data_IF_695905859379
#
_entry.id   IF_695905859379
#
_cell.length_a   1.000
_cell.length_b   1.000
_cell.length_c   1.000
_cell.angle_alpha   90.00
_cell.angle_beta   90.00
_cell.angle_gamma   90.00
#
_symmetry.space_group_name_H-M   'P 1'
#
loop_
_entity.id
_entity.type
_entity.pdbx_description
1 polymer ?
#
# COMPACT_ATOMS: atom_id res chain seq x y z
N UNK A 1 -38.12 -30.58 -34.92
CA UNK A 1 -37.56 -29.47 -34.93
C UNK A 1 -38.08 -28.30 -34.74
N UNK A 2 -37.46 -27.41 -33.77
CA UNK A 2 -36.55 -26.82 -33.93
C UNK A 2 -35.94 -26.62 -32.64
N UNK A 3 -33.92 -26.20 -32.37
CA UNK A 3 -33.72 -26.73 -31.64
C UNK A 3 -33.14 -25.94 -30.77
N UNK A 4 -32.77 -26.67 -28.98
CA UNK A 4 -32.43 -26.09 -28.25
C UNK A 4 -31.19 -25.36 -28.77
N UNK A 5 -31.28 -23.77 -28.57
CA UNK A 5 -30.28 -22.40 -28.58
C UNK A 5 -29.80 -23.02 -27.35
N UNK A 6 -28.44 -22.94 -27.44
CA UNK A 6 -26.96 -23.15 -26.34
C UNK A 6 -26.96 -21.91 -26.31
N UNK A 7 -27.38 -21.72 -24.75
CA UNK A 7 -26.81 -20.91 -23.79
C UNK A 7 -25.55 -20.40 -24.45
N UNK A 8 -24.90 -19.50 -24.79
CA UNK A 8 -23.62 -19.26 -24.81
C UNK A 8 -22.98 -18.74 -23.46
N UNK A 9 -22.34 -20.03 -22.83
CA UNK A 9 -21.31 -19.64 -21.59
C UNK A 9 -20.84 -18.76 -21.78
N UNK A 10 -20.96 -17.52 -21.23
CA UNK A 10 -20.08 -16.31 -21.09
C UNK A 10 -19.07 -17.04 -20.08
N UNK A 11 -17.87 -17.04 -21.04
CA UNK A 11 -16.29 -17.74 -20.49
C UNK A 11 -16.35 -16.42 -19.20
N UNK A 12 -15.65 -16.94 -17.97
CA UNK A 12 -15.08 -15.88 -17.22
C UNK A 12 -14.34 -14.81 -17.83
N UNK A 13 -13.85 -13.55 -17.81
CA UNK A 13 -13.91 -12.48 -18.21
C UNK A 13 -12.71 -12.76 -18.47
N UNK A 14 -11.72 -13.85 -16.92
CA UNK A 14 -10.55 -13.42 -16.86
C UNK A 14 -9.98 -14.30 -18.20
N UNK A 15 -10.61 -15.42 -18.81
CA UNK A 15 -9.79 -16.54 -19.54
C UNK A 15 -9.85 -15.85 -20.92
N UNK A 16 -10.48 -14.77 -21.83
CA UNK A 16 -10.80 -13.91 -22.17
C UNK A 16 -9.59 -12.94 -22.89
N UNK A 17 -9.46 -12.49 -21.37
CA UNK A 17 -8.19 -11.54 -21.46
C UNK A 17 -6.70 -12.58 -21.55
N UNK A 18 -6.86 -13.23 -20.85
CA UNK A 18 -5.64 -14.14 -20.72
C UNK A 18 -5.13 -15.07 -22.27
N UNK A 19 -6.59 -15.11 -22.62
CA UNK A 19 -5.94 -15.75 -24.40
C UNK A 19 -5.51 -14.37 -25.49
N UNK A 20 -6.20 -13.61 -24.81
CA UNK A 20 -5.78 -12.47 -25.68
C UNK A 20 -4.20 -11.73 -25.62
N UNK A 21 -3.86 -12.21 -24.01
CA UNK A 21 -2.25 -11.77 -23.74
C UNK A 21 -1.27 -13.13 -24.45
N UNK A 22 -2.13 -14.28 -24.17
CA UNK A 22 -1.30 -15.21 -25.02
C UNK A 22 -1.21 -15.01 -26.01
N UNK A 23 -1.77 -14.48 -27.04
CA UNK A 23 -1.75 -14.46 -28.55
C UNK A 23 -1.21 -13.35 -28.66
N UNK A 24 -0.86 -12.02 -28.32
CA UNK A 24 -0.10 -10.98 -28.06
C UNK A 24 1.20 -11.68 -27.90
N UNK A 25 1.62 -12.21 -26.74
CA UNK A 25 2.68 -12.35 -26.22
C UNK A 25 3.76 -13.25 -27.58
N UNK A 26 2.47 -14.42 -27.81
CA UNK A 26 3.05 -15.07 -29.21
C UNK A 26 3.29 -14.52 -30.46
N UNK A 27 2.78 -13.41 -30.61
CA UNK A 27 3.14 -12.23 -31.87
C UNK A 27 3.94 -11.86 -31.99
N UNK A 28 4.52 -11.21 -30.84
CA UNK A 28 5.46 -10.33 -30.74
C UNK A 28 6.86 -10.91 -30.41
N UNK A 29 7.10 -11.86 -28.97
CA UNK A 29 7.85 -12.24 -28.48
C UNK A 29 8.31 -13.73 -29.06
N UNK A 30 7.26 -14.24 -29.91
CA UNK A 30 7.46 -15.84 -30.43
C UNK A 30 7.53 -15.56 -32.02
N UNK A 31 7.88 -14.48 -32.99
CA UNK A 31 7.01 -14.27 -33.84
C UNK A 31 8.09 -14.91 -35.02
N UNK A 32 9.34 -15.82 -34.40
CA UNK A 32 10.41 -15.91 -35.19
C UNK A 32 10.21 -17.88 -34.79
N UNK A 33 9.77 -18.46 -33.81
CA UNK A 33 9.18 -19.57 -33.67
C UNK A 33 8.76 -20.55 -34.03
N UNK A 34 8.91 -21.79 -34.56
CA UNK A 34 8.51 -22.95 -35.39
C UNK A 34 7.12 -22.78 -35.05
N UNK A 35 5.85 -23.10 -35.92
CA UNK A 35 4.88 -23.43 -35.19
C UNK A 35 4.78 -24.31 -34.52
N UNK A 36 3.57 -24.48 -33.50
CA UNK A 36 3.18 -26.01 -32.73
C UNK A 36 3.63 -25.64 -31.40
N UNK A 37 4.74 -24.92 -31.38
CA UNK A 37 5.48 -24.95 -30.14
C UNK A 37 4.53 -23.93 -28.61
N UNK A 38 3.96 -24.48 -27.35
CA UNK A 38 3.51 -23.77 -26.64
C UNK A 38 4.70 -22.39 -25.85
N UNK A 39 3.79 -21.27 -25.73
CA UNK A 39 5.00 -20.56 -25.24
C UNK A 39 6.08 -20.74 -23.92
N UNK A 40 5.85 -21.43 -23.10
CA UNK A 40 6.54 -22.06 -22.03
C UNK A 40 7.97 -22.44 -22.80
N UNK A 41 7.65 -23.08 -23.66
CA UNK A 41 8.83 -24.44 -24.68
C UNK A 41 9.50 -23.07 -24.73
N UNK A 42 9.23 -22.19 -25.72
CA UNK A 42 9.85 -21.05 -25.84
C UNK A 42 10.62 -19.74 -25.43
N UNK A 43 9.74 -19.65 -24.53
CA UNK A 43 10.56 -18.59 -23.75
C UNK A 43 11.19 -19.05 -22.40
N UNK A 44 11.77 -18.21 -21.79
CA UNK A 44 12.21 -18.24 -20.44
C UNK A 44 11.52 -18.19 -19.30
N UNK A 45 11.56 -19.46 -18.27
CA UNK A 45 10.46 -18.85 -16.97
C UNK A 45 10.83 -17.61 -16.60
N UNK A 46 10.01 -16.57 -15.72
CA UNK A 46 10.04 -15.17 -14.84
C UNK A 46 9.75 -15.21 -13.99
N UNK A 47 8.77 -16.82 -13.58
CA UNK A 47 8.61 -16.13 -12.31
C UNK A 47 8.48 -18.15 -11.80
N UNK A 48 7.92 -18.32 -10.58
CA UNK A 48 7.28 -19.99 -10.42
C UNK A 48 6.39 -20.45 -10.69
N UNK A 49 5.26 -19.00 -11.25
CA UNK A 49 4.39 -19.73 -11.64
C UNK A 49 3.59 -19.47 -13.52
N UNK A 50 3.39 -20.14 -13.84
CA UNK A 50 3.25 -19.97 -15.39
C UNK A 50 2.11 -18.56 -15.40
N UNK A 51 0.90 -18.88 -14.31
CA UNK A 51 -0.02 -17.40 -14.57
C UNK A 51 0.51 -16.03 -14.58
N UNK A 52 1.65 -16.10 -13.82
CA UNK A 52 2.33 -14.83 -13.03
C UNK A 52 3.24 -14.60 -14.59
N UNK A 53 3.70 -15.46 -14.92
CA UNK A 53 4.95 -15.68 -16.62
C UNK A 53 3.79 -14.81 -17.32
N UNK A 54 2.56 -15.08 -17.87
CA UNK A 54 1.97 -14.82 -19.16
C UNK A 54 1.32 -13.46 -18.72
N UNK A 55 1.12 -12.61 -17.11
CA UNK A 55 0.96 -11.65 -17.18
C UNK A 55 2.48 -10.70 -17.12
N UNK A 56 3.23 -10.93 -17.20
CA UNK A 56 4.63 -9.95 -17.36
C UNK A 56 4.89 -10.19 -18.87
N UNK A 57 4.85 -11.17 -19.43
CA UNK A 57 4.99 -11.52 -20.87
C UNK A 57 3.85 -10.28 -21.62
N UNK A 58 2.67 -10.45 -21.30
CA UNK A 58 1.76 -9.52 -21.69
C UNK A 58 2.14 -7.57 -21.52
N UNK A 59 3.02 -7.31 -20.10
CA UNK A 59 3.78 -6.31 -20.34
C UNK A 59 4.77 -6.28 -21.11
N UNK A 60 6.02 -7.18 -21.22
CA UNK A 60 7.12 -7.26 -21.69
C UNK A 60 6.77 -7.34 -23.51
N UNK A 61 6.11 -7.74 -24.13
CA UNK A 61 5.34 -7.32 -25.35
C UNK A 61 4.92 -6.23 -25.45
N UNK A 62 4.04 -5.69 -24.77
CA UNK A 62 4.05 -4.10 -24.97
C UNK A 62 5.12 -3.03 -25.25
N UNK A 63 5.99 -3.28 -24.26
CA UNK A 63 7.28 -2.88 -24.09
C UNK A 63 8.22 -3.33 -25.41
N UNK A 64 8.45 -4.24 -25.95
CA UNK A 64 9.28 -4.78 -26.78
C UNK A 64 9.04 -4.44 -27.55
N UNK A 65 7.14 -4.78 -28.25
CA UNK A 65 6.80 -3.82 -29.71
C UNK A 65 6.68 -2.22 -29.93
N UNK A 66 6.41 -1.53 -28.84
CA UNK A 66 6.44 0.02 -29.06
C UNK A 66 7.86 0.66 -28.69
N UNK A 67 8.75 -0.26 -28.17
CA UNK A 67 9.84 0.61 -27.70
C UNK A 67 11.37 -0.42 -28.09
N UNK A 68 11.49 -1.30 -28.77
CA UNK A 68 12.53 -1.83 -29.54
C UNK A 68 12.26 -2.33 -30.86
N UNK A 69 11.12 -3.16 -31.03
CA UNK A 69 10.70 -3.27 -32.49
C UNK A 69 10.60 -2.09 -33.03
N UNK A 70 10.10 -1.05 -32.69
CA UNK A 70 9.54 0.47 -33.51
C UNK A 70 11.00 1.11 -34.77
N UNK A 71 12.07 0.22 -33.59
CA UNK A 71 13.54 1.19 -34.04
C UNK A 71 14.36 -0.12 -34.79
N UNK A 72 13.74 -1.13 -33.91
CA UNK A 72 15.31 -2.20 -34.28
C UNK A 72 14.66 -3.12 -36.01
N UNK A 73 13.33 -3.45 -36.00
CA UNK A 73 12.86 -3.76 -37.16
C UNK A 73 13.18 -3.40 -38.64
N UNK A 74 13.88 -1.98 -38.33
CA UNK A 74 14.09 -0.89 -39.39
C UNK A 74 15.36 -0.73 -39.60
N UNK A 75 16.17 -1.80 -38.76
CA UNK A 75 17.63 -2.13 -38.74
C UNK A 75 18.27 -3.33 -39.36
N UNK A 76 17.55 -4.57 -38.60
CA UNK A 76 17.54 -5.33 -38.63
C UNK A 76 16.60 -6.98 -38.93
N UNK A 77 16.13 -7.62 -39.44
CA UNK A 77 15.27 -8.60 -39.27
C UNK A 77 15.66 -9.70 -38.14
N UNK A 78 16.94 -9.89 -37.43
CA UNK A 78 16.89 -10.99 -36.55
C UNK A 78 16.49 -10.26 -35.46
N UNK A 79 15.83 -11.62 -34.69
CA UNK A 79 15.76 -11.38 -33.27
C UNK A 79 16.28 -11.86 -32.02
N UNK A 80 17.57 -12.02 -33.06
CA UNK A 80 18.75 -12.34 -31.47
C UNK A 80 18.48 -11.55 -30.17
N UNK A 81 19.07 -10.02 -30.52
CA UNK A 81 18.94 -9.18 -29.32
C UNK A 81 17.50 -9.28 -28.63
N UNK A 82 16.25 -9.48 -29.31
CA UNK A 82 15.02 -9.52 -28.13
C UNK A 82 15.25 -10.64 -27.37
N UNK A 83 15.39 -12.11 -27.83
CA UNK A 83 16.02 -12.80 -26.80
C UNK A 83 16.94 -12.57 -26.12
N UNK A 84 18.20 -12.13 -26.21
CA UNK A 84 18.65 -11.90 -25.11
C UNK A 84 18.03 -10.66 -24.05
N UNK A 85 17.46 -9.78 -24.35
CA UNK A 85 16.63 -8.67 -23.44
C UNK A 85 15.83 -9.55 -22.70
N UNK A 86 15.02 -10.97 -23.12
CA UNK A 86 13.99 -11.94 -22.68
C UNK A 86 15.03 -12.62 -21.38
N UNK A 87 16.31 -12.99 -22.06
CA UNK A 87 17.04 -14.14 -20.86
C UNK A 87 17.42 -12.89 -19.43
N UNK A 88 17.34 -11.96 -20.07
CA UNK A 88 18.24 -10.69 -19.14
C UNK A 88 16.84 -10.57 -18.05
N UNK A 89 16.03 -10.07 -18.40
CA UNK A 89 14.71 -9.72 -17.66
C UNK A 89 14.44 -11.05 -17.13
N UNK A 90 14.25 -12.00 -17.55
CA UNK A 90 14.13 -13.57 -17.01
C UNK A 90 15.14 -13.91 -15.49
N UNK A 91 16.22 -13.43 -15.95
CA UNK A 91 17.51 -13.20 -14.79
C UNK A 91 16.86 -12.52 -13.34
N UNK A 92 16.75 -11.23 -14.02
CA UNK A 92 16.84 -10.52 -12.92
C UNK A 92 15.17 -10.72 -12.19
N UNK A 93 14.17 -10.78 -12.87
CA UNK A 93 12.59 -11.21 -12.67
C UNK A 93 12.70 -12.27 -11.43
N UNK A 94 13.30 -13.69 -11.94
CA UNK A 94 13.37 -14.90 -10.44
C UNK A 94 14.31 -14.02 -9.47
N UNK A 95 15.82 -13.50 -9.95
CA UNK A 95 16.67 -13.00 -8.44
C UNK A 95 15.71 -12.17 -7.81
N UNK A 96 14.82 -11.30 -8.27
CA UNK A 96 13.82 -10.92 -7.46
C UNK A 96 12.77 -11.58 -7.41
N UNK A 97 11.81 -12.73 -7.46
CA UNK A 97 11.39 -13.54 -6.95
C UNK A 97 11.71 -13.98 -5.58
N UNK A 98 13.17 -14.72 -6.10
CA UNK A 98 13.79 -15.24 -4.76
C UNK A 98 13.97 -14.43 -3.66
N UNK A 99 14.52 -13.28 -3.81
CA UNK A 99 14.50 -12.24 -2.90
C UNK A 99 13.71 -11.78 -1.82
N UNK A 100 12.34 -11.46 -2.76
CA UNK A 100 11.00 -11.49 -2.39
C UNK A 100 10.26 -12.77 -1.59
N UNK A 101 10.79 -13.64 -2.15
CA UNK A 101 10.03 -14.93 -0.94
C UNK A 101 11.32 -15.11 0.40
N UNK A 102 12.24 -14.70 0.51
CA UNK A 102 12.59 -14.99 1.34
C UNK A 102 12.63 -13.70 2.75
N UNK A 103 12.01 -12.56 2.35
CA UNK A 103 11.15 -11.81 2.93
C UNK A 103 10.80 -12.48 4.04
N UNK A 104 10.91 -11.42 5.25
CA UNK A 104 10.01 -11.59 6.28
C UNK A 104 8.49 -10.65 5.98
N UNK A 105 7.09 -10.96 5.84
CA UNK A 105 6.73 -9.70 5.34
C UNK A 105 5.97 -9.38 6.40
N UNK A 106 5.69 -10.08 7.70
CA UNK A 106 5.39 -10.47 8.54
C UNK A 106 5.91 -8.79 9.63
N UNK A 107 6.91 -9.04 10.06
CA UNK A 107 8.11 -8.04 10.47
C UNK A 107 8.00 -6.71 9.97
N UNK A 108 7.84 -6.85 8.05
CA UNK A 108 8.28 -5.99 7.11
C UNK A 108 7.37 -4.94 7.20
N UNK A 109 5.61 -5.18 6.90
CA UNK A 109 4.35 -4.89 7.25
C UNK A 109 3.98 -4.63 8.50
N UNK A 110 3.97 -5.11 9.29
CA UNK A 110 3.48 -4.97 10.66
C UNK A 110 4.39 -4.54 11.55
N UNK A 111 5.71 -4.70 11.87
CA UNK A 111 6.69 -3.81 12.27
C UNK A 111 7.55 -2.62 12.43
N UNK A 112 7.93 -3.09 11.12
CA UNK A 112 9.06 -1.87 10.57
C UNK A 112 8.58 -0.63 9.70
N UNK A 113 7.81 -0.91 8.85
CA UNK A 113 6.79 0.45 8.37
C UNK A 113 5.54 0.85 9.24
N UNK A 114 5.56 0.40 9.90
CA UNK A 114 4.33 0.93 10.60
C UNK A 114 5.07 1.69 11.74
N UNK A 115 6.47 0.94 12.44
CA UNK A 115 7.69 2.25 13.12
C UNK A 115 7.99 3.28 12.46
N UNK A 116 7.98 3.35 11.03
CA UNK A 116 8.71 4.25 10.13
C UNK A 116 7.25 5.23 10.34
N UNK A 117 6.30 4.99 10.36
CA UNK A 117 5.00 6.16 9.65
C UNK A 117 4.65 6.73 10.99
N UNK A 118 4.55 5.56 12.18
CA UNK A 118 4.67 6.25 13.67
C UNK A 118 5.62 7.07 14.12
N UNK A 119 6.54 7.26 13.61
CA UNK A 119 7.60 7.91 13.82
C UNK A 119 7.75 9.33 12.68
N UNK A 120 7.18 8.87 12.02
CA UNK A 120 6.96 10.13 10.95
C UNK A 120 5.71 11.05 11.34
N UNK A 121 4.68 10.19 11.90
CA UNK A 121 3.60 10.96 12.09
C UNK A 121 3.43 11.75 13.60
N UNK A 122 4.67 11.26 14.01
CA UNK A 122 4.85 11.89 15.71
C UNK A 122 5.89 13.31 15.73
N UNK A 123 7.12 13.12 14.43
CA UNK A 123 7.26 14.30 14.07
C UNK A 123 7.11 15.48 13.38
N UNK A 124 5.82 14.63 12.70
CA UNK A 124 5.39 15.82 12.14
C UNK A 124 4.32 16.74 12.83
N UNK A 125 3.95 16.42 14.14
CA UNK A 125 2.56 16.49 14.78
C UNK A 125 3.94 17.27 15.91
N UNK A 126 5.28 17.14 16.55
CA UNK A 126 6.08 18.16 16.95
C UNK A 126 6.55 19.34 15.86
N UNK A 127 6.48 18.79 15.32
CA UNK A 127 7.03 20.27 13.73
C UNK A 127 5.55 21.41 13.83
N UNK A 128 4.70 20.79 13.80
CA UNK A 128 3.27 22.08 13.83
C UNK A 128 3.10 22.61 15.19
N UNK A 129 3.26 21.32 16.15
CA UNK A 129 3.15 22.51 17.81
C UNK A 129 4.41 23.41 17.45
N UNK A 130 5.67 23.30 17.11
CA UNK A 130 6.64 24.33 17.14
C UNK A 130 6.86 25.09 16.46
N UNK A 131 5.93 25.01 15.06
CA UNK A 131 6.10 26.43 14.60
C UNK A 131 5.61 27.57 14.74
N UNK A 132 4.69 27.27 16.26
CA UNK A 132 3.53 28.26 16.85
C UNK A 132 4.44 29.05 18.14
N UNK A 133 5.73 28.68 18.09
CA UNK A 133 6.22 29.42 19.32
C UNK A 133 7.33 29.75 18.90
N UNK A 134 7.99 30.57 20.18
CA UNK A 134 8.81 31.71 19.97
C UNK A 134 10.16 31.57 19.19
N UNK A 135 10.78 30.21 19.64
CA UNK A 135 11.66 29.35 19.30
C UNK A 135 11.54 29.51 17.79
N UNK A 136 10.93 29.49 16.88
CA UNK A 136 10.93 29.27 15.34
C UNK A 136 9.73 30.27 14.67
N UNK A 137 10.13 31.95 14.74
CA UNK A 137 9.34 32.95 14.09
C UNK A 137 9.01 32.40 12.95
N UNK A 138 9.84 31.98 12.33
CA UNK A 138 10.52 31.89 10.45
C UNK A 138 10.32 30.74 10.06
N UNK A 139 10.43 30.13 10.74
CA UNK A 139 10.58 28.02 10.18
C UNK A 139 9.39 28.06 9.56
N UNK A 140 9.14 27.01 8.67
CA UNK A 140 8.20 26.19 8.30
C UNK A 140 8.10 24.86 8.86
N UNK A 141 6.81 24.67 8.67
CA UNK A 141 6.58 22.86 9.31
C UNK A 141 7.60 21.95 8.77
N UNK A 142 7.78 22.17 7.62
CA UNK A 142 8.87 21.70 6.44
C UNK A 142 10.36 21.61 6.85
N UNK A 143 10.76 22.97 7.25
CA UNK A 143 11.86 23.05 8.07
C UNK A 143 12.43 22.76 9.23
N UNK A 144 11.55 22.62 10.07
CA UNK A 144 11.87 21.94 11.01
C UNK A 144 11.65 20.78 11.08
N UNK A 145 10.86 19.93 10.27
CA UNK A 145 10.49 18.31 10.28
C UNK A 145 11.94 18.15 9.50
N UNK A 146 12.06 18.44 8.55
CA UNK A 146 13.44 18.63 7.75
C UNK A 146 14.88 18.22 8.61
N UNK A 147 14.96 19.16 9.85
CA UNK A 147 16.08 18.80 11.09
C UNK A 147 15.63 17.61 11.60
N UNK A 148 14.40 17.26 11.92
CA UNK A 148 13.94 16.16 13.20
C UNK A 148 14.07 14.50 12.31
N UNK A 149 14.02 14.80 10.72
CA UNK A 149 14.58 13.72 9.86
C UNK A 149 15.24 14.04 8.70
N UNK A 150 16.35 13.96 9.09
CA UNK A 150 17.54 14.53 7.77
C UNK A 150 17.47 13.13 7.17
N UNK A 151 17.72 13.45 6.08
CA UNK A 151 18.09 12.28 5.01
C UNK A 151 19.26 12.57 3.87
N UNK A 152 19.96 11.94 3.27
CA UNK A 152 21.17 11.97 2.68
C UNK A 152 20.61 12.30 0.88
N UNK A 153 19.74 11.75 0.75
CA UNK A 153 18.83 12.62 -0.60
C UNK A 153 18.42 13.55 -0.59
N UNK A 154 18.25 14.51 0.28
CA UNK A 154 17.18 15.35 0.55
C UNK A 154 18.34 16.44 1.60
N UNK A 155 19.17 16.60 1.35
CA UNK A 155 20.11 17.50 1.45
C UNK A 155 20.01 18.81 1.21
N UNK A 156 20.54 20.10 1.29
CA UNK A 156 19.94 21.39 0.54
C UNK A 156 20.91 21.76 -0.66
N UNK A 157 20.80 20.79 -1.52
CA UNK A 157 21.35 20.93 -2.74
C UNK A 157 20.23 20.11 -3.75
N UNK A 158 19.76 20.34 -4.28
CA UNK A 158 18.86 19.51 -5.72
C UNK A 158 19.65 18.75 -6.02
N UNK A 159 21.07 18.73 -6.20
CA UNK A 159 22.28 17.24 -7.20
C UNK A 159 22.20 16.45 -5.81
N UNK A 160 21.72 16.35 -4.62
CA UNK A 160 22.09 15.35 -3.81
C UNK A 160 21.22 14.21 -4.21
N UNK A 161 19.73 14.85 -4.01
CA UNK A 161 18.55 13.92 -4.66
C UNK A 161 19.04 12.81 -5.69
N UNK A 162 19.67 13.54 -6.65
CA UNK A 162 19.76 12.29 -7.49
C UNK A 162 21.37 11.64 -8.05
N UNK A 163 21.93 11.87 -6.66
CA UNK A 163 23.27 11.38 -6.93
C UNK A 163 22.99 10.27 -5.55
N UNK A 164 21.83 9.99 -4.54
CA UNK A 164 21.75 9.22 -4.47
C UNK A 164 21.07 8.29 -4.86
N UNK A 165 19.69 8.59 -5.75
CA UNK A 165 19.36 7.85 -6.76
C UNK A 165 20.08 7.14 -7.32
N UNK A 166 21.49 7.45 -7.45
CA UNK A 166 22.08 7.12 -8.36
C UNK A 166 22.93 5.83 -7.83
N UNK A 167 23.17 6.19 -6.51
CA UNK A 167 23.94 5.14 -6.17
C UNK A 167 23.16 4.18 -5.54
N UNK A 168 22.26 4.29 -5.25
CA UNK A 168 20.70 3.20 -4.91
C UNK A 168 20.55 2.28 -6.03
N UNK A 169 20.33 3.10 -7.53
CA UNK A 169 20.75 2.53 -8.28
C UNK A 169 21.59 1.60 -9.10
N UNK A 170 22.53 2.04 -8.83
CA UNK A 170 24.53 1.45 -8.88
C UNK A 170 23.97 -0.11 -8.04
N UNK A 171 23.90 -0.14 -6.84
CA UNK A 171 23.73 -1.16 -5.89
C UNK A 171 22.78 -1.97 -6.19
N UNK A 172 21.39 -1.20 -6.34
CA UNK A 172 20.80 -2.55 -6.64
C UNK A 172 20.71 -3.12 -8.18
N UNK A 173 21.44 -2.61 -8.91
CA UNK A 173 22.09 -2.89 -10.71
C UNK A 173 22.98 -4.54 -10.34
N UNK A 174 23.83 -3.61 -9.57
CA UNK A 174 25.02 -4.78 -8.79
C UNK A 174 24.51 -6.08 -8.16
N UNK A 175 23.42 -6.08 -7.76
CA UNK A 175 22.55 -7.60 -7.12
C UNK A 175 21.31 -8.37 -7.81
N UNK A 176 21.37 -7.75 -9.11
CA UNK A 176 20.08 -8.57 -10.10
C UNK A 176 20.53 -8.16 -11.03
N UNK A 177 21.62 -7.77 -11.67
CA UNK A 177 21.82 -7.86 -13.58
C UNK A 177 22.77 -8.80 -13.30
N UNK A 178 23.14 -10.15 -14.44
CA UNK A 178 24.27 -11.22 -14.57
C UNK A 178 25.37 -10.54 -14.79
N UNK A 179 26.44 -11.17 -13.88
CA UNK A 179 27.98 -10.92 -14.07
C UNK A 179 28.59 -10.31 -14.80
N UNK A 180 28.10 -10.98 -15.96
CA UNK A 180 28.10 -10.95 -17.97
C UNK A 180 28.06 -9.42 -18.29
N UNK A 181 27.02 -9.07 -18.01
CA UNK A 181 26.14 -7.67 -18.55
C UNK A 181 26.65 -6.41 -17.47
N UNK A 182 27.47 -6.80 -15.80
CA UNK A 182 27.89 -5.83 -15.61
C UNK A 182 29.15 -5.52 -15.52
N UNK A 183 29.79 -6.71 -16.69
CA UNK A 183 31.30 -6.22 -16.84
C UNK A 183 30.49 -5.11 -18.15
N UNK A 184 30.12 -4.89 -18.85
CA UNK A 184 29.88 -4.33 -20.11
C UNK A 184 29.68 -2.41 -19.44
N UNK A 185 30.49 -1.79 -19.49
CA UNK A 185 30.42 -0.52 -18.79
C UNK A 185 29.15 0.58 -19.37
N UNK A 186 29.20 0.21 -20.70
CA UNK A 186 27.81 0.94 -21.41
C UNK A 186 27.03 0.05 -21.00
N UNK A 187 26.27 -0.62 -21.44
CA UNK A 187 25.06 -1.36 -20.66
C UNK A 187 24.96 -0.79 -19.07
N UNK A 188 25.79 -0.76 -18.09
CA UNK A 188 25.95 -0.86 -16.76
C UNK A 188 25.59 0.98 -16.35
N UNK A 189 25.88 1.10 -17.26
CA UNK A 189 25.81 2.86 -17.27
C UNK A 189 24.75 3.24 -17.52
N UNK A 190 24.07 3.11 -18.57
CA UNK A 190 22.55 3.10 -19.27
C UNK A 190 21.54 2.68 -18.50
N UNK A 191 21.75 0.90 -17.89
CA UNK A 191 20.40 0.89 -17.33
C UNK A 191 20.47 1.33 -15.90
N UNK A 192 21.60 1.74 -15.38
CA UNK A 192 21.82 2.33 -13.82
C UNK A 192 20.69 4.07 -14.05
N UNK A 193 21.09 4.79 -15.10
CA UNK A 193 20.59 5.83 -15.53
C UNK A 193 19.37 6.14 -15.47
N UNK A 194 18.60 5.08 -16.52
CA UNK A 194 17.66 4.86 -16.68
C UNK A 194 16.62 3.94 -15.13
N UNK A 195 17.25 3.76 -14.84
CA UNK A 195 16.88 3.22 -13.20
C UNK A 195 16.65 4.12 -11.93
N UNK A 196 17.76 4.81 -12.19
CA UNK A 196 17.68 6.50 -11.23
C UNK A 196 16.73 7.62 -12.02
N UNK A 197 17.07 8.01 -12.96
CA UNK A 197 16.38 8.86 -13.62
C UNK A 197 14.74 8.50 -14.02
N UNK A 198 14.92 7.90 -14.15
CA UNK A 198 13.76 7.29 -14.80
C UNK A 198 12.23 6.11 -14.48
N UNK A 199 13.10 5.85 -13.26
CA UNK A 199 12.08 4.53 -12.28
C UNK A 199 12.09 5.22 -10.99
N UNK A 200 13.16 5.19 -10.86
CA UNK A 200 13.42 5.98 -9.05
C UNK A 200 12.71 7.21 -8.81
N UNK A 201 13.46 8.00 -9.81
CA UNK A 201 13.15 9.61 -9.48
C UNK A 201 12.16 9.70 -9.78
N UNK A 202 10.85 8.92 -10.80
CA UNK A 202 9.94 9.24 -10.63
C UNK A 202 8.34 8.42 -10.25
N UNK A 203 9.29 7.35 -8.89
CA UNK A 203 8.38 6.70 -8.04
C UNK A 203 8.24 7.42 -7.12
N UNK A 204 9.43 7.73 -6.72
CA UNK A 204 9.85 9.02 -5.52
C UNK A 204 8.75 10.50 -5.62
N UNK A 205 9.20 10.71 -6.71
CA UNK A 205 8.32 11.90 -7.02
C UNK A 205 7.25 11.93 -7.21
N UNK A 206 6.65 10.73 -7.71
CA UNK A 206 4.96 11.40 -7.80
C UNK A 206 4.25 10.45 -6.31
N UNK A 207 4.96 9.38 -5.44
CA UNK A 207 4.33 8.98 -4.65
C UNK A 207 4.82 9.90 -3.15
N UNK A 208 5.24 11.11 -3.77
CA UNK A 208 5.52 12.13 -3.11
C UNK A 208 4.34 13.07 -2.61
N UNK A 209 3.78 13.34 -3.71
CA UNK A 209 2.58 13.78 -4.15
C UNK A 209 1.19 13.69 -3.32
N UNK A 210 0.91 14.64 -2.58
CA UNK A 210 -0.43 14.33 -1.78
C UNK A 210 -1.69 13.81 -2.37
N UNK A 211 -1.86 14.03 -3.38
CA UNK A 211 -3.30 13.61 -4.16
C UNK A 211 -2.85 12.15 -4.29
N UNK A 212 -1.63 11.59 -5.01
CA UNK A 212 -1.26 10.52 -5.49
C UNK A 212 -1.34 9.22 -4.17
N UNK A 213 -0.89 10.39 -2.89
CA UNK A 213 -1.23 9.10 -1.89
C UNK A 213 -2.55 8.84 -1.32
N UNK A 214 -3.56 10.11 -1.34
CA UNK A 214 -5.07 9.90 -0.46
C UNK A 214 -5.16 9.11 -1.97
N UNK A 215 -5.19 9.05 -3.37
CA UNK A 215 -6.03 8.09 -4.10
C UNK A 215 -5.43 6.69 -4.31
N UNK A 216 -3.84 6.05 -3.69
CA UNK A 216 -3.42 5.12 -3.43
C UNK A 216 -4.51 4.48 -2.34
N UNK A 217 -4.61 5.24 -1.17
CA UNK A 217 -5.21 4.89 0.13
C UNK A 217 -6.72 4.27 -0.35
N UNK A 218 -7.55 5.14 -1.10
CA UNK A 218 -8.84 5.35 -1.51
C UNK A 218 -8.98 3.93 -2.95
N UNK A 219 -7.86 3.35 -3.35
CA UNK A 219 -8.13 1.99 -3.87
C UNK A 219 -7.94 1.01 -3.74
N UNK A 220 -6.38 0.78 -2.27
CA UNK A 220 -6.45 -0.31 -1.36
C UNK A 220 -7.76 -0.37 -0.62
N UNK A 221 -8.05 0.65 0.10
CA UNK A 221 -8.78 0.27 0.91
C UNK A 221 -10.56 -0.40 -0.17
N UNK A 222 -10.60 0.45 -1.14
CA UNK A 222 -11.64 -0.13 -1.94
C UNK A 222 -11.39 -1.77 -2.35
N UNK A 223 -10.00 -1.95 -2.73
CA UNK A 223 -9.43 -3.23 -2.99
C UNK A 223 -10.06 -4.07 -2.21
N UNK A 224 -9.36 -3.83 -1.09
CA UNK A 224 -9.48 -4.55 0.25
C UNK A 224 -11.06 -4.77 0.56
N UNK A 225 -11.92 -3.62 0.87
CA UNK A 225 -13.75 -3.80 1.12
C UNK A 225 -13.89 -4.56 0.15
N UNK A 226 -13.87 -4.40 -1.19
CA UNK A 226 -14.57 -5.08 -2.68
C UNK A 226 -15.17 -6.36 -2.12
N UNK A 227 -16.58 -6.77 -1.98
CA UNK A 227 -17.02 -8.29 -2.64
C UNK A 227 -16.47 -8.40 -3.40
N UNK A 228 -16.76 -9.78 -3.77
CA UNK A 228 -15.90 -9.89 -5.23
C UNK A 228 -16.95 -9.20 -6.39
N UNK A 229 -16.25 -9.15 -7.77
CA UNK A 229 -17.09 -8.04 -8.05
C UNK A 229 -18.59 -8.50 -8.76
N UNK A 230 -19.01 -7.46 -8.91
CA UNK A 230 -20.49 -7.30 -9.26
C UNK A 230 -20.82 -5.60 -9.71
N UNK A 231 -20.04 -5.33 -8.68
CA UNK A 231 -21.03 -3.95 -8.32
C UNK A 231 -19.88 -2.38 -8.51
N UNK A 232 -18.67 -2.70 -8.71
CA UNK A 232 -17.69 -1.15 -8.67
C UNK A 232 -18.18 -0.24 -9.88
N UNK A 233 -18.76 -0.77 -10.96
CA UNK A 233 -18.46 -0.05 -12.10
C UNK A 233 -19.74 1.06 -11.89
N UNK A 234 -20.86 0.63 -11.17
CA UNK A 234 -22.19 1.37 -11.08
C UNK A 234 -21.89 2.40 -10.07
N UNK A 235 -20.92 1.99 -9.04
CA UNK A 235 -20.74 2.85 -8.09
C UNK A 235 -19.97 4.01 -8.04
N UNK A 236 -19.07 3.87 -8.81
CA UNK A 236 -18.08 5.04 -9.62
C UNK A 236 -19.06 6.30 -9.92
N UNK A 237 -19.69 6.35 -11.07
CA UNK A 237 -20.77 7.06 -11.73
C UNK A 237 -21.76 7.19 -10.61
N UNK A 238 -22.63 6.84 -9.76
CA UNK A 238 -23.25 6.91 -9.03
C UNK A 238 -23.11 7.89 -7.69
N UNK A 239 -21.70 7.72 -7.27
CA UNK A 239 -21.25 8.16 -6.09
C UNK A 239 -20.44 9.71 -6.60
N UNK A 240 -19.84 9.79 -8.12
CA UNK A 240 -19.69 11.30 -8.38
C UNK A 240 -21.21 11.63 -8.63
N UNK A 241 -22.10 11.14 -8.71
CA UNK A 241 -23.32 12.50 -8.92
C UNK A 241 -23.92 12.28 -7.59
N UNK A 242 -23.91 11.93 -6.61
CA UNK A 242 -24.26 12.16 -5.21
C UNK A 242 -23.07 13.27 -4.33
N UNK A 243 -21.93 12.97 -4.71
CA UNK A 243 -21.02 14.08 -4.49
C UNK A 243 -21.14 15.49 -5.10
N UNK A 244 -21.78 15.36 -6.66
CA UNK A 244 -22.02 16.79 -6.76
C UNK A 244 -23.59 17.10 -6.77
N UNK A 245 -24.41 16.79 -5.69
CA UNK A 245 -25.88 16.53 -5.23
C UNK A 245 -25.42 17.99 -4.03
N UNK A 246 -24.27 16.87 -2.92
CA UNK A 246 -23.96 16.88 -2.05
C UNK A 246 -23.00 18.89 -2.08
N UNK A 247 -22.28 18.90 -3.26
CA UNK A 247 -21.75 20.44 -3.03
C UNK A 247 -22.91 21.38 -3.90
N UNK A 248 -24.03 21.01 -4.55
CA UNK A 248 -25.00 21.74 -4.89
C UNK A 248 -25.81 21.78 -3.94
N UNK A 249 -26.01 21.68 -2.89
CA UNK A 249 -26.88 21.77 -2.00
C UNK A 249 -26.09 23.47 -1.45
N UNK A 250 -27.50 24.07 -1.22
CA UNK A 250 -27.63 24.87 -0.55
C UNK A 250 -26.86 25.64 0.84
N UNK A 251 -26.46 26.38 1.08
CA UNK A 251 -25.82 26.54 2.58
C UNK A 251 -26.55 25.88 3.76
N UNK A 252 -26.27 25.44 4.88
CA UNK A 252 -27.52 24.99 6.08
C UNK A 252 -27.87 26.40 6.06
N UNK A 253 -29.17 26.28 6.53
CA UNK A 253 -30.05 27.60 7.11
C UNK A 253 -29.08 27.88 8.68
N UNK A 254 -29.10 28.78 8.91
CA UNK A 254 -28.00 29.16 10.36
C UNK A 254 -28.88 28.48 11.36
N UNK A 255 -27.85 27.12 11.65
CA UNK A 255 -29.11 26.53 12.95
C UNK A 255 -30.05 27.55 14.00
N UNK A 256 -30.69 27.07 13.94
CA UNK A 256 -31.69 27.84 15.62
C UNK A 256 -31.13 27.36 15.99
N UNK A 257 -30.41 28.21 17.38
CA UNK A 257 -29.76 27.73 18.54
C UNK A 257 -30.59 27.10 19.18
N UNK A 258 -30.90 25.79 19.55
CA UNK A 258 -31.45 25.44 20.78
C UNK A 258 -30.85 26.38 22.19
N UNK A 259 -32.29 27.44 22.65
CA UNK A 259 -31.48 27.89 23.95
C UNK A 259 -31.87 27.04 25.28
N UNK A 260 -31.05 25.74 25.38
CA UNK A 260 -30.05 24.78 26.28
C UNK A 260 -29.16 25.56 26.73
N UNK A 261 -29.08 25.41 28.13
CA UNK A 261 -27.55 25.92 28.52
C UNK A 261 -26.79 25.19 28.29
N UNK A 262 -25.50 25.52 27.48
CA UNK A 262 -24.08 24.75 27.17
C UNK A 262 -23.77 23.95 28.28
N UNK A 263 -24.26 24.05 29.79
CA UNK A 263 -23.78 23.36 30.77
C UNK A 263 -24.49 21.79 31.10
N UNK A 264 -25.86 21.75 30.44
CA UNK A 264 -26.90 20.50 30.26
C UNK A 264 -26.01 19.64 29.44
N UNK A 265 -25.76 20.10 28.36
CA UNK A 265 -25.61 19.70 26.68
C UNK A 265 -24.06 18.82 27.46
N UNK A 266 -23.53 19.73 27.56
CA UNK A 266 -21.93 19.08 28.16
C UNK A 266 -22.00 17.64 29.17
N UNK A 267 -23.10 18.53 30.10
CA UNK A 267 -22.91 17.45 31.23
C UNK A 267 -23.37 15.95 30.61
N UNK A 268 -24.81 15.70 30.04
CA UNK A 268 -24.97 14.48 29.61
C UNK A 268 -24.73 13.79 28.47
N UNK A 269 -24.09 14.42 28.01
CA UNK A 269 -23.18 13.51 26.97
C UNK A 269 -22.01 13.70 27.61
N UNK A 270 -21.35 14.13 28.46
CA UNK A 270 -19.90 13.66 29.62
C UNK A 270 -20.64 12.27 30.04
N UNK A 271 -21.97 12.24 30.69
CA UNK A 271 -22.35 11.23 31.41
C UNK A 271 -22.25 10.23 30.53
N UNK A 272 -23.08 10.11 29.05
CA UNK A 272 -23.25 9.08 28.33
C UNK A 272 -22.06 8.80 27.94
N UNK A 273 -20.21 9.36 27.81
CA UNK A 273 -19.23 8.94 27.35
C UNK A 273 -18.37 8.18 28.58
N UNK A 274 -19.00 8.58 30.05
CA UNK A 274 -18.26 8.11 30.95
C UNK A 274 -18.99 6.66 31.16
N UNK A 275 -20.50 6.24 31.39
CA UNK A 275 -20.92 5.42 31.40
C UNK A 275 -20.74 4.45 29.99
N UNK A 276 -20.14 4.61 28.80
CA UNK A 276 -19.97 4.00 27.99
C UNK A 276 -18.28 3.60 28.28
N UNK A 277 -17.45 4.28 28.51
CA UNK A 277 -16.33 4.20 28.80
C UNK A 277 -16.17 2.83 30.28
N UNK A 278 -17.54 3.20 31.05
CA UNK A 278 -17.26 2.00 32.12
C UNK A 278 -17.45 0.63 31.32
N UNK A 279 -18.75 0.59 31.42
CA UNK A 279 -19.26 -0.71 30.32
C UNK A 279 -18.76 -1.11 29.46
N UNK A 280 -17.71 -0.65 28.95
CA UNK A 280 -16.28 -1.17 27.75
C UNK A 280 -15.60 -1.75 29.03
N UNK A 281 -14.66 -0.99 29.41
CA UNK A 281 -13.89 -1.39 30.37
C UNK A 281 -14.00 -2.56 31.39
N UNK A 282 -15.38 -2.13 31.75
CA UNK A 282 -15.81 -3.90 32.37
C UNK A 282 -16.21 -4.57 31.61
N UNK A 283 -16.93 -5.31 30.84
CA UNK A 283 -16.94 -6.06 29.58
C UNK A 283 -15.77 -6.60 29.31
N UNK A 284 -14.65 -5.95 28.50
CA UNK A 284 -13.16 -6.32 28.27
C UNK A 284 -12.87 -6.83 29.32
N UNK A 285 -12.70 -6.31 30.69
CA UNK A 285 -12.10 -7.23 31.32
C UNK A 285 -12.91 -8.46 32.36
N UNK A 286 -14.46 -8.31 31.50
CA UNK A 286 -15.03 -9.87 31.75
C UNK A 286 -14.04 -10.59 30.82
N UNK A 287 -14.51 -10.10 29.31
CA UNK A 287 -14.25 -11.06 28.47
C UNK A 287 -12.76 -11.43 28.52
N UNK A 288 -11.72 -11.07 28.84
CA UNK A 288 -10.43 -11.02 28.92
C UNK A 288 -10.09 -11.58 30.27
N UNK A 289 -11.19 -11.75 31.31
CA UNK A 289 -10.69 -12.92 32.20
C UNK A 289 -11.67 -14.15 32.11
N UNK A 290 -12.60 -14.09 31.16
CA UNK A 290 -13.30 -15.14 30.66
C UNK A 290 -12.48 -15.73 29.42
N UNK A 291 -11.99 -14.97 28.68
CA UNK A 291 -10.82 -15.69 27.80
C UNK A 291 -9.50 -16.43 28.39
N UNK A 292 -9.36 -15.76 29.30
CA UNK A 292 -7.74 -16.06 30.05
C UNK A 292 -7.99 -17.62 30.76
N UNK A 293 -9.37 -17.61 31.69
CA UNK A 293 -9.73 -18.80 32.25
C UNK A 293 -9.90 -19.53 30.75
N UNK A 294 -11.01 -19.58 30.16
CA UNK A 294 -10.99 -20.84 28.85
C UNK A 294 -10.10 -21.25 28.13
N UNK A 295 -9.22 -20.20 27.78
CA UNK A 295 -7.80 -20.86 27.25
C UNK A 295 -7.18 -21.78 28.02
N UNK A 296 -6.92 -21.08 29.37
CA UNK A 296 -6.13 -22.20 30.25
C UNK A 296 -7.04 -23.51 30.44
N UNK A 297 -8.58 -23.60 30.66
CA UNK A 297 -9.34 -24.95 30.72
C UNK A 297 -8.72 -25.49 29.85
N UNK A 298 -8.53 -25.45 28.40
CA UNK A 298 -8.41 -26.13 27.29
C UNK A 298 -7.04 -26.29 27.32
N UNK A 299 -6.09 -26.81 28.27
CA UNK A 299 -4.92 -26.82 28.28
C UNK A 299 -4.77 -27.56 29.71
N UNK A 300 -4.04 -29.03 29.61
CA UNK A 300 -3.67 -29.58 30.78
C UNK A 300 -2.36 -30.03 31.13
N UNK A 301 -1.51 -29.88 29.81
CA UNK A 301 -0.06 -29.69 29.67
C UNK A 301 0.26 -28.50 28.94
N UNK A 302 0.99 -27.82 29.19
CA UNK A 302 1.86 -27.20 28.59
C UNK A 302 3.05 -27.26 27.15
N UNK A 303 2.67 -27.28 25.59
CA UNK A 303 4.03 -27.85 24.46
C UNK A 303 4.79 -27.40 24.79
N UNK A 304 6.25 -28.30 24.72
CA UNK A 304 7.66 -28.09 24.73
C UNK A 304 7.73 -26.39 24.16
N UNK A 305 7.53 -25.32 23.93
CA UNK A 305 7.51 -24.25 22.91
C UNK A 305 8.92 -24.65 22.55
N UNK A 306 9.03 -24.72 21.22
CA UNK A 306 10.41 -23.89 20.42
C UNK A 306 10.37 -22.70 21.02
N UNK A 307 12.10 -21.89 21.26
CA UNK A 307 12.26 -21.20 21.11
C UNK A 307 11.98 -19.91 20.64
N UNK A 308 10.76 -19.03 21.15
CA UNK A 308 9.87 -17.81 20.06
C UNK A 308 11.07 -16.64 19.49
N UNK A 309 11.41 -16.95 18.37
CA UNK A 309 12.82 -16.27 17.69
C UNK A 309 11.49 -14.73 17.07
N UNK A 310 10.37 -14.65 17.58
CA UNK A 310 9.52 -13.54 17.01
C UNK A 310 8.56 -12.59 18.10
N UNK A 311 8.27 -11.24 17.91
CA UNK A 311 7.11 -10.72 18.90
C UNK A 311 6.20 -10.96 18.19
N UNK A 312 5.05 -11.38 18.92
CA UNK A 312 3.94 -11.99 18.84
C UNK A 312 3.28 -10.32 17.91
N UNK A 313 2.25 -10.87 17.47
CA UNK A 313 1.62 -9.88 16.65
C UNK A 313 0.86 -8.95 17.20
N UNK A 314 0.06 -9.39 18.40
CA UNK A 314 -0.32 -8.13 19.18
C UNK A 314 0.48 -7.16 19.75
N UNK A 315 1.97 -7.40 20.01
CA UNK A 315 2.78 -6.21 20.41
C UNK A 315 3.91 -5.37 19.18
N UNK A 316 3.08 -5.78 18.04
CA UNK A 316 3.84 -5.20 16.97
C UNK A 316 3.13 -3.98 16.67
N UNK A 317 4.16 -2.89 16.01
CA UNK A 317 4.16 -1.53 15.94
C UNK A 317 3.19 -0.83 15.37
N UNK A 318 2.66 -2.02 14.46
CA UNK A 318 1.30 -1.48 14.00
C UNK A 318 -0.05 -1.06 14.70
N UNK A 319 0.20 -1.51 16.01
CA UNK A 319 -0.88 -1.42 17.20
C UNK A 319 -0.89 -0.06 17.45
N UNK A 320 0.06 0.54 17.79
CA UNK A 320 0.88 1.41 18.27
C UNK A 320 0.51 2.57 16.99
N UNK A 321 0.87 2.30 16.22
CA UNK A 321 0.72 3.21 15.06
C UNK A 321 -0.43 3.78 14.56
N UNK A 322 -1.39 2.66 14.45
CA UNK A 322 -3.00 2.87 14.63
C UNK A 322 -3.41 3.82 15.63
N UNK A 323 -3.13 3.57 16.99
CA UNK A 323 -3.28 4.37 18.03
C UNK A 323 -2.76 6.24 18.32
N UNK A 324 -1.51 5.95 17.51
CA UNK A 324 -0.83 7.62 17.40
C UNK A 324 -1.58 8.40 15.76
N UNK A 325 -1.67 7.32 14.87
CA UNK A 325 -2.63 7.73 13.37
C UNK A 325 -3.62 8.67 13.31
N UNK A 326 -4.67 7.78 14.77
CA UNK A 326 -6.15 8.28 15.03
C UNK A 326 -6.05 9.29 16.48
N UNK A 327 -4.97 9.31 17.03
CA UNK A 327 -4.66 10.29 18.15
C UNK A 327 -5.81 9.80 18.83
N UNK A 328 -5.32 7.95 19.24
CA UNK A 328 -6.44 7.39 20.59
C UNK A 328 -6.12 7.95 21.84
N UNK A 329 -4.73 7.86 21.96
CA UNK A 329 -4.73 8.57 23.12
C UNK A 329 -4.95 9.46 23.65
N UNK A 330 -5.79 10.87 23.18
CA UNK A 330 -5.44 12.06 23.22
C UNK A 330 -6.95 11.95 23.36
N UNK A 331 -7.79 11.42 22.50
CA UNK A 331 -9.24 11.36 22.17
C UNK A 331 -9.95 10.72 22.89
N UNK A 332 -9.82 9.11 23.49
CA UNK A 332 -10.12 7.98 23.79
C UNK A 332 -8.89 7.63 24.75
N UNK A 333 -8.37 8.27 25.90
CA UNK A 333 -7.48 7.07 26.55
C UNK A 333 -7.84 5.87 27.21
N UNK A 334 -9.01 5.68 27.80
CA UNK A 334 -9.81 4.16 27.78
C UNK A 334 -10.01 3.30 26.90
N UNK A 335 -10.29 3.51 25.92
CA UNK A 335 -10.37 2.47 25.07
C UNK A 335 -8.88 2.10 24.35
N UNK A 336 -7.70 2.45 24.40
CA UNK A 336 -5.97 2.17 24.36
C UNK A 336 -5.67 1.13 26.06
N UNK A 337 -6.21 2.15 26.99
CA UNK A 337 -6.42 1.13 28.32
C UNK A 337 -6.39 -0.33 28.26
N UNK A 338 -8.17 -0.13 28.02
CA UNK A 338 -9.01 -1.26 27.55
C UNK A 338 -8.25 -2.60 26.61
N UNK A 339 -7.75 -2.22 25.39
CA UNK A 339 -7.12 -2.83 24.30
C UNK A 339 -5.88 -3.15 24.70
N UNK A 340 -4.67 -2.88 25.50
CA UNK A 340 -4.22 -2.92 26.28
C UNK A 340 -4.07 -4.32 27.39
N UNK A 341 -5.15 -4.00 28.31
CA UNK A 341 -5.85 -4.76 29.06
C UNK A 341 -6.01 -6.62 28.73
N UNK A 342 -6.97 -6.40 27.60
CA UNK A 342 -7.45 -7.31 26.64
C UNK A 342 -5.94 -7.98 25.98
N UNK A 343 -5.60 -7.58 25.77
CA UNK A 343 -4.02 -7.96 24.56
C UNK A 343 -3.17 -8.70 25.29
N UNK A 344 -2.10 -8.40 26.27
CA UNK A 344 -1.72 -9.04 27.26
C UNK A 344 -2.29 -10.50 28.09
N UNK A 345 -3.21 -11.08 28.22
CA UNK A 345 -3.30 -12.00 28.49
C UNK A 345 -3.56 -13.07 26.89
N UNK A 346 -3.32 -12.11 26.15
CA UNK A 346 -3.75 -13.00 24.85
C UNK A 346 -2.52 -13.12 24.24
N UNK A 347 -1.52 -12.15 24.47
CA UNK A 347 -0.04 -12.04 23.80
C UNK A 347 0.94 -12.83 24.60
N UNK A 348 0.97 -13.15 25.89
CA UNK A 348 1.95 -13.41 27.38
C UNK A 348 1.65 -14.72 27.74
N UNK A 349 0.55 -15.19 27.82
CA UNK A 349 0.18 -16.51 28.01
C UNK A 349 0.54 -17.60 27.34
N UNK A 350 0.90 -18.98 27.20
CA UNK A 350 1.41 -20.44 26.65
C UNK A 350 -0.02 -20.43 25.64
N UNK A 351 -1.15 -20.04 25.51
CA UNK A 351 -2.22 -20.25 24.50
C UNK A 351 -2.59 -19.13 23.62
N UNK A 352 -1.63 -17.94 24.47
CA UNK A 352 -1.67 -16.48 23.13
C UNK A 352 -0.70 -17.22 21.88
N UNK A 353 0.01 -18.36 21.85
CA UNK A 353 0.39 -18.73 20.37
C UNK A 353 -0.31 -19.15 19.89
N UNK A 354 -1.41 -19.47 20.06
CA UNK A 354 -2.52 -20.32 18.70
C UNK A 354 -2.98 -19.27 18.01
N UNK A 355 -3.54 -17.97 19.10
CA UNK A 355 -3.92 -16.76 18.72
C UNK A 355 -3.13 -15.95 17.89
N UNK A 356 -1.64 -16.26 17.96
CA UNK A 356 -0.80 -15.72 17.41
C UNK A 356 -0.47 -16.50 16.18
N UNK A 357 -0.26 -17.69 15.70
CA UNK A 357 -0.55 -18.55 14.71
C UNK A 357 -1.40 -18.08 13.60
N UNK A 358 -2.78 -18.11 14.08
CA UNK A 358 -4.04 -17.87 13.54
C UNK A 358 -3.95 -16.44 12.61
N UNK A 359 -3.60 -15.46 13.73
CA UNK A 359 -3.29 -14.08 13.15
C UNK A 359 -2.36 -13.98 11.93
N UNK A 360 -1.14 -15.11 12.49
CA UNK A 360 0.33 -14.89 11.19
C UNK A 360 -0.49 -15.62 9.88
N UNK A 361 -1.20 -16.58 10.44
CA UNK A 361 -1.89 -17.72 8.85
C UNK A 361 -2.38 -16.59 8.23
N UNK A 362 -3.65 -15.94 8.72
CA UNK A 362 -4.50 -15.26 7.85
C UNK A 362 -4.03 -14.30 7.69
N UNK A 363 -2.68 -13.57 8.05
CA UNK A 363 -1.73 -12.57 7.18
C UNK A 363 -1.09 -12.93 6.35
N UNK A 364 -0.27 -14.27 6.30
CA UNK A 364 0.36 -15.07 5.20
C UNK A 364 -0.65 -14.95 4.01
N UNK A 365 -1.65 -16.25 4.50
CA UNK A 365 -2.86 -15.95 3.30
C UNK A 365 -3.48 -14.68 2.64
N UNK A 366 -3.32 -13.32 3.57
CA UNK A 366 -3.89 -11.95 2.36
C UNK A 366 -2.96 -11.23 1.63
N UNK A 367 -1.69 -11.93 2.36
CA UNK A 367 -0.45 -10.27 1.89
C UNK A 367 0.53 -11.84 0.95
N UNK A 368 0.25 -12.91 0.98
CA UNK A 368 0.99 -13.71 -0.35
C UNK A 368 0.59 -14.98 -0.51
N UNK A 369 -0.89 -13.66 -1.86
CA UNK A 369 -1.62 -14.81 -2.18
C UNK A 369 -1.49 -14.20 -3.77
N UNK A 370 -0.98 -15.87 -4.70
CA UNK A 370 -0.58 -15.49 -5.89
C UNK A 370 -1.68 -15.12 -6.57
N UNK A 371 -3.13 -15.00 -6.39
CA UNK A 371 -4.12 -14.26 -7.02
C UNK A 371 -4.08 -13.07 -6.87
N UNK A 372 -3.38 -12.29 -5.75
CA UNK A 372 -3.40 -10.56 -5.46
C UNK A 372 -2.24 -10.34 -6.17
N UNK A 373 -1.20 -10.89 -6.49
CA UNK A 373 0.20 -10.63 -7.29
C UNK A 373 -1.07 -10.91 -8.63
N UNK A 374 -1.38 -11.81 -9.19
CA UNK A 374 -1.73 -11.69 -10.48
C UNK A 374 -2.41 -10.47 -11.25
N UNK A 375 -3.63 -10.08 -9.71
CA UNK A 375 -5.10 -9.01 -10.01
C UNK A 375 -4.27 -7.27 -9.58
N UNK A 376 -2.60 -7.81 -8.95
CA UNK A 376 -2.13 -6.39 -8.73
C UNK A 376 -1.58 -6.38 -10.25
N UNK A 377 -0.59 -7.14 -10.73
CA UNK A 377 0.31 -6.72 -12.38
C UNK A 377 -1.13 -6.85 -13.28
N UNK A 378 -2.80 -7.01 -13.14
CA UNK A 378 -3.17 -6.93 -13.99
C UNK A 378 -4.02 -5.26 -14.18
N UNK A 379 -4.31 -4.95 -12.84
CA UNK A 379 -4.12 -3.56 -12.27
C UNK A 379 -3.16 -2.31 -13.29
N UNK A 380 -2.07 -2.58 -12.55
CA UNK A 380 -0.85 -2.23 -12.95
C UNK A 380 -0.43 -2.18 -14.51
N UNK A 381 -0.92 -3.08 -15.12
CA UNK A 381 -0.90 -3.35 -16.60
C UNK A 381 -2.46 -2.57 -17.44
N UNK A 382 -3.21 -2.43 -16.63
CA UNK A 382 -4.43 -1.73 -17.34
C UNK A 382 -3.95 0.00 -17.33
N UNK A 383 -3.59 0.19 -15.91
CA UNK A 383 -2.96 1.58 -15.68
C UNK A 383 -1.61 2.28 -16.34
N UNK A 384 -0.94 1.09 -16.68
CA UNK A 384 0.46 1.63 -17.91
C UNK A 384 -0.10 1.32 -19.02
N UNK A 385 -0.69 0.49 -19.90
CA UNK A 385 -1.16 0.33 -21.45
C UNK A 385 -2.75 0.26 -20.66
N UNK A 386 -3.56 0.93 -20.94
CA UNK A 386 -4.86 1.02 -21.16
C UNK A 386 -5.29 0.45 -22.49
N UNK A 387 -5.84 -0.38 -22.75
CA UNK A 387 -6.39 -0.95 -24.53
C UNK A 387 -5.01 -1.07 -25.00
N UNK A 388 -3.69 -1.66 -24.06
CA UNK A 388 -2.61 -2.09 -24.75
C UNK A 388 -1.76 -1.12 -25.53
N UNK A 389 -1.85 0.40 -25.64
CA UNK A 389 -1.44 1.30 -25.73
C UNK A 389 -1.06 2.25 -24.48
N UNK A 390 0.44 2.86 -24.62
CA UNK A 390 0.75 3.45 -23.00
C UNK A 390 -0.52 4.90 -23.19
N UNK A 391 -0.20 4.79 -21.41
CA UNK A 391 -1.54 5.78 -21.07
C UNK A 391 -0.58 7.14 -21.26
N UNK A 392 -2.21 7.60 -21.61
CA UNK A 392 -2.25 9.15 -21.83
C UNK A 392 -0.84 9.66 -20.48
N UNK A 393 -0.09 10.64 -20.91
CA UNK A 393 0.53 11.99 -20.03
C UNK A 393 -0.79 12.16 -18.82
N UNK A 394 -0.10 11.49 -17.37
CA UNK A 394 -1.41 11.73 -16.18
C UNK A 394 -1.53 13.99 -15.84
N UNK A 395 -2.86 13.95 -16.19
CA UNK A 395 -2.74 15.81 -15.90
C UNK A 395 -2.67 15.59 -14.88
N UNK A 396 -2.16 16.94 -14.19
CA UNK A 396 -1.77 17.38 -12.97
C UNK A 396 -3.04 17.81 -12.67
N UNK A 397 -3.71 17.17 -11.32
CA UNK A 397 -5.24 17.64 -11.19
C UNK A 397 -5.33 19.04 -10.41
N UNK A 398 -6.66 19.96 -10.83
CA UNK A 398 -6.59 21.01 -10.69
C UNK A 398 -6.26 21.18 -9.06
N UNK A 399 -6.71 22.30 -7.73
CA UNK A 399 -6.96 22.15 -6.56
C UNK A 399 -8.31 21.74 -6.49
N UNK A 400 -9.14 22.20 -6.83
CA UNK A 400 -10.80 21.80 -6.40
C UNK A 400 -10.84 20.51 -6.44
N UNK A 401 -9.98 19.48 -7.47
CA UNK A 401 -9.82 17.85 -7.90
C UNK A 401 -9.09 17.58 -6.73
N UNK A 402 -8.10 18.28 -6.29
CA UNK A 402 -7.02 17.23 -5.10
C UNK A 402 -8.14 17.22 -3.98
N UNK A 403 -8.99 18.37 -3.10
CA UNK A 403 -9.29 18.40 -2.49
C UNK A 403 -10.89 17.65 -2.79
N UNK A 404 -11.32 17.06 -3.56
CA UNK A 404 -12.20 16.07 -3.86
C UNK A 404 -11.33 14.90 -3.73
N UNK A 405 -10.42 14.43 -3.96
CA UNK A 405 -9.53 13.20 -3.59
C UNK A 405 -9.47 13.20 -2.50
N UNK A 406 -8.84 13.87 -1.71
CA UNK A 406 -8.87 13.93 -0.19
C UNK A 406 -9.84 13.50 1.03
N UNK A 407 -10.59 14.55 0.06
CA UNK A 407 -12.32 13.85 0.58
C UNK A 407 -13.05 12.68 0.08
N UNK A 408 -12.78 11.71 -0.76
CA UNK A 408 -12.64 10.25 -1.32
C UNK A 408 -12.29 9.48 -0.34
N UNK A 409 -10.92 9.89 -0.13
CA UNK A 409 -10.20 9.20 0.87
C UNK A 409 -10.43 9.10 2.32
N UNK A 410 -10.74 10.69 2.76
CA UNK A 410 -11.63 9.99 4.28
C UNK A 410 -12.59 9.43 4.20
N UNK A 411 -13.57 9.52 2.88
CA UNK A 411 -14.74 8.46 2.69
C UNK A 411 -14.38 7.08 2.87
N UNK A 412 -13.64 6.79 2.64
CA UNK A 412 -13.44 5.26 2.15
C UNK A 412 -12.77 4.91 3.29
N UNK A 413 -11.98 5.55 4.16
CA UNK A 413 -11.69 4.96 4.93
C UNK A 413 -12.73 4.96 6.22
N UNK A 414 -13.72 5.96 6.02
CA UNK A 414 -14.79 6.03 7.05
C UNK A 414 -15.68 5.25 6.77
N UNK A 415 -15.82 4.30 5.38
CA UNK A 415 -17.29 3.30 5.02
C UNK A 415 -15.82 2.41 5.43
N UNK A 416 -14.65 1.98 5.45
CA UNK A 416 -13.84 0.72 5.70
C UNK A 416 -14.34 0.41 7.24
N UNK A 417 -14.66 1.77 8.21
CA UNK A 417 -14.48 1.22 9.82
C UNK A 417 -16.00 0.53 10.48
N UNK A 418 -15.99 -0.23 10.56
CA UNK A 418 -16.96 -1.34 11.12
C UNK A 418 -18.00 -0.34 11.74
N UNK A 419 -19.11 -0.27 11.55
CA UNK A 419 -20.77 0.51 12.21
C UNK A 419 -20.38 0.39 13.82
N UNK A 420 -19.87 -0.94 14.21
CA UNK A 420 -20.12 -0.91 15.95
C UNK A 420 -18.89 -0.37 16.64
N UNK A 421 -17.49 0.07 15.63
CA UNK A 421 -16.46 0.92 15.92
C UNK A 421 -16.68 2.40 15.52
N UNK A 422 -17.62 2.64 14.70
CA UNK A 422 -18.44 4.51 14.18
C UNK A 422 -19.47 4.59 15.56
N UNK A 423 -20.20 3.84 16.16
CA UNK A 423 -21.32 3.83 17.19
C UNK A 423 -20.58 4.19 18.63
N UNK A 424 -19.58 3.21 18.43
CA UNK A 424 -19.12 2.98 19.78
C UNK A 424 -17.90 4.11 20.53
N UNK A 425 -16.75 4.60 19.36
CA UNK A 425 -15.86 5.30 19.41
C UNK A 425 -15.74 6.57 18.72
N UNK A 426 -16.82 7.06 17.81
CA UNK A 426 -16.97 8.09 17.34
C UNK A 426 -18.75 9.20 17.37
N UNK A 427 -18.72 8.82 18.62
CA UNK A 427 -20.32 9.43 19.05
C UNK A 427 -20.81 11.14 18.13
N UNK A 428 -20.04 12.00 17.64
CA UNK A 428 -20.29 12.84 16.54
C UNK A 428 -21.00 12.60 15.69
N UNK A 429 -21.72 13.84 14.65
CA UNK A 429 -21.83 13.60 13.73
C UNK A 429 -20.93 13.22 12.55
N UNK A 430 -21.63 12.61 11.00
CA UNK A 430 -20.87 12.05 10.18
C UNK A 430 -20.00 13.07 10.13
N UNK A 431 -20.20 14.10 9.62
CA UNK A 431 -18.91 15.53 9.42
C UNK A 431 -17.92 15.55 10.24
N UNK A 432 -18.30 15.67 11.65
CA UNK A 432 -17.41 15.86 12.38
C UNK A 432 -16.49 14.53 12.54
N UNK A 433 -17.11 13.10 12.01
CA UNK A 433 -16.54 12.26 11.98
C UNK A 433 -14.99 12.41 10.98
N UNK A 434 -15.59 13.02 9.92
CA UNK A 434 -14.89 12.94 8.45
C UNK A 434 -13.73 13.62 9.04
N UNK A 435 -14.10 15.29 9.66
CA UNK A 435 -13.45 16.06 9.53
C UNK A 435 -11.83 15.74 10.49
N UNK A 436 -12.65 14.93 11.88
CA UNK A 436 -11.27 14.19 12.44
C UNK A 436 -10.38 13.06 11.66
N UNK A 437 -10.89 12.64 10.98
CA UNK A 437 -9.87 11.42 9.96
C UNK A 437 -9.23 12.57 8.83
N UNK A 438 -9.88 13.47 8.46
CA UNK A 438 -8.83 14.29 7.70
C UNK A 438 -7.88 15.29 8.50
N UNK A 439 -7.95 15.32 9.41
CA UNK A 439 -6.90 15.47 10.63
C UNK A 439 -6.17 14.94 10.81
N UNK A 440 -6.39 13.93 10.98
CA UNK A 440 -5.67 12.92 11.21
C UNK A 440 -4.20 11.91 10.14
N UNK A 441 -5.10 12.49 8.89
CA UNK A 441 -3.77 12.45 7.62
C UNK A 441 -3.45 13.80 7.14
N UNK A 442 -3.76 14.62 8.38
CA UNK A 442 -3.14 16.38 7.40
C UNK A 442 -1.74 15.62 7.51
N UNK A 443 -0.66 15.14 8.47
CA UNK A 443 0.56 14.97 7.52
C UNK A 443 0.90 14.75 5.80
N UNK A 444 -0.07 13.88 5.47
CA UNK A 444 -0.16 13.50 4.26
C UNK A 444 0.04 14.65 3.31
N UNK A 445 -0.44 16.19 3.66
CA UNK A 445 -0.44 17.34 2.77
C UNK A 445 0.63 17.90 2.40
N UNK A 446 1.53 18.24 3.07
CA UNK A 446 2.70 18.01 2.95
C UNK A 446 3.76 17.21 1.73
N UNK A 447 4.24 17.59 0.79
CA UNK A 447 5.23 17.08 -0.76
C UNK A 447 6.20 16.43 -0.21
N UNK A 448 6.71 17.62 0.70
CA UNK A 448 7.94 18.01 1.44
C UNK A 448 8.51 16.87 2.26
N UNK A 449 7.27 16.77 3.35
CA UNK A 449 7.45 15.62 4.44
C UNK A 449 6.96 13.88 4.15
N UNK A 450 5.90 13.98 3.18
CA UNK A 450 5.79 12.66 2.20
C UNK A 450 6.85 12.50 1.51
N UNK A 451 7.85 13.40 0.94
CA UNK A 451 9.29 12.95 0.39
C UNK A 451 10.32 11.98 1.14
N UNK A 452 10.23 12.40 2.48
CA UNK A 452 10.98 11.93 3.70
C UNK A 452 10.61 10.83 3.77
N UNK A 453 8.80 10.56 3.95
CA UNK A 453 8.79 9.30 4.40
C UNK A 453 8.46 8.02 3.32
N UNK A 454 8.59 8.34 1.66
CA UNK A 454 9.04 8.12 0.78
C UNK A 454 10.08 7.43 0.47
N UNK A 455 11.34 8.18 0.78
CA UNK A 455 12.70 7.83 1.11
C UNK A 455 12.70 7.07 1.86
N UNK A 456 13.01 7.13 3.34
CA UNK A 456 12.76 5.67 4.23
C UNK A 456 11.89 4.34 3.88
N UNK A 457 11.11 4.91 3.25
CA UNK A 457 10.26 3.47 2.95
C UNK A 457 11.01 2.67 1.73
N UNK A 458 11.14 3.29 0.67
CA UNK A 458 12.71 3.19 0.03
C UNK A 458 13.72 2.22 0.10
N UNK A 459 14.47 3.29 0.93
CA UNK A 459 15.93 2.53 1.93
C UNK A 459 15.18 1.33 2.39
N UNK A 460 14.18 1.29 3.40
CA UNK A 460 14.06 -0.17 4.40
C UNK A 460 13.06 -1.17 3.35
N UNK A 461 13.06 -1.12 1.90
CA UNK A 461 12.59 -1.98 1.20
C UNK A 461 14.05 -2.67 0.14
N UNK A 462 14.84 -1.21 0.07
CA UNK A 462 16.02 -1.94 -0.66
C UNK A 462 16.63 -3.04 0.04
N UNK A 463 17.08 -1.99 1.83
CA UNK A 463 17.97 -2.51 2.74
C UNK A 463 17.32 -4.32 3.15
N UNK A 464 15.87 -4.61 2.48
CA UNK A 464 15.85 -5.93 2.98
C UNK A 464 15.66 -6.74 1.67
N UNK A 465 15.60 -6.42 0.61
CA UNK A 465 15.53 -6.96 -1.16
C UNK A 465 16.74 -7.37 -0.91
N UNK A 466 18.07 -6.07 -1.13
CA UNK A 466 19.75 -6.29 -1.28
C UNK A 466 20.14 -5.84 0.15
N UNK A 467 20.47 -6.62 0.94
CA UNK A 467 20.74 -7.19 2.05
C UNK A 467 22.58 -6.58 2.06
N UNK A 468 22.77 -6.79 0.87
CA UNK A 468 24.76 -6.90 0.64
C UNK A 468 25.07 -5.52 0.54
N UNK A 469 23.86 -4.76 0.08
CA UNK A 469 24.25 -3.51 -0.05
C UNK A 469 24.69 -2.50 1.54
N UNK A 470 24.19 -2.97 2.79
CA UNK A 470 24.29 -2.70 4.21
C UNK A 470 25.67 -3.41 4.49
N UNK A 471 26.40 -4.57 3.57
CA UNK A 471 27.27 -4.86 4.16
C UNK A 471 28.90 -4.40 3.73
N UNK A 472 28.47 -3.63 2.66
CA UNK A 472 29.56 -3.37 1.81
C UNK A 472 29.54 -1.59 2.09
#
# INVERSE_FOLDING_TARGET
MPPFARRSAIAPISDSDDRALAALAKRVLCAHAPPGKTIEEVLPALSSSPKVDLQLYGFISIIIRDFVQSWYQKITPDHEFIDEILLVIAHCTLSLEQRIRQLDFETLLLEEVPTLLDNHVKDYRVALERQSTALFPYATVNDIFHSMQPHPALLSSPESERLYLKMLGSGVLAALLPPEDLQSDCERLLVREILSNMVLWNVVDRLSEPFMIFELITKVITALTAPDKAKAANVNHAKSTELMAFLQSDPPEPVKRPDEPLLQSISTSAFILLEHAYNFVTRTAIVAKHASTSLMSLWKDPPREPPRRRKPILKLSIWKTLVTLFSLDRRQPWLVGSLQLASKPLADQPPGSLFDNYLSHVFQQAVINERLLIKTLSIARNALFPNGSLAPPRVYPTEDEKVLIQKQAELAIWNAVPDIVKRMYLPASKDEQLREIGESLAFLRSRSCNKHLIYRLLDLLVSRLVPEMLEA
#
